data_IF_123594294996
#
_entry.id   IF_123594294996
#
_cell.length_a   1.000
_cell.length_b   1.000
_cell.length_c   1.000
_cell.angle_alpha   90.00
_cell.angle_beta   90.00
_cell.angle_gamma   90.00
#
_symmetry.space_group_name_H-M   'P 1'
#
loop_
_entity.id
_entity.type
_entity.pdbx_description
1 polymer ?
#
# COMPACT_ATOMS: atom_id res chain seq x y z
N UNK A 1 -6.78 19.34 2.80
CA UNK A 1 -5.84 18.44 3.94
C UNK A 1 -4.59 18.63 3.54
N UNK A 2 -3.67 18.85 5.06
CA UNK A 2 -2.20 18.77 4.89
C UNK A 2 -1.83 17.70 4.65
N UNK A 3 -2.03 16.41 5.29
CA UNK A 3 -2.19 15.14 5.16
C UNK A 3 -2.05 14.80 3.59
N UNK A 4 -2.82 14.89 3.18
CA UNK A 4 -3.20 14.69 1.49
C UNK A 4 -2.23 15.16 0.55
N UNK A 5 -1.53 16.51 0.98
CA UNK A 5 -0.80 17.29 0.62
C UNK A 5 1.08 16.24 0.66
N UNK A 6 1.07 15.85 1.81
CA UNK A 6 2.48 15.13 2.42
C UNK A 6 2.56 13.87 1.13
N UNK A 7 1.46 13.39 1.28
CA UNK A 7 0.74 11.69 0.27
C UNK A 7 1.22 12.29 -0.92
N UNK A 8 0.90 13.53 -1.90
CA UNK A 8 0.80 13.96 -2.76
C UNK A 8 2.90 13.76 -3.44
N UNK A 9 3.01 14.66 -2.99
CA UNK A 9 4.80 14.83 -1.90
C UNK A 9 5.61 13.52 -2.55
N UNK A 10 5.06 12.58 -1.99
CA UNK A 10 5.31 11.08 -1.20
C UNK A 10 5.21 10.01 -2.70
N UNK A 11 4.12 10.50 -3.11
CA UNK A 11 3.47 9.71 -4.76
C UNK A 11 4.87 9.99 -5.60
N UNK A 12 4.80 11.62 -5.79
CA UNK A 12 5.87 11.85 -6.89
C UNK A 12 7.19 11.77 -6.72
N UNK A 13 8.22 11.62 -5.58
CA UNK A 13 8.95 11.12 -4.89
C UNK A 13 9.18 9.36 -5.06
N UNK A 14 7.97 8.81 -5.29
CA UNK A 14 8.12 7.02 -4.99
C UNK A 14 7.70 6.16 -6.73
N UNK A 15 8.00 7.52 -7.69
CA UNK A 15 7.57 6.90 -9.36
C UNK A 15 8.73 6.36 -9.50
N UNK A 16 10.06 6.45 -9.05
CA UNK A 16 11.47 6.33 -8.84
C UNK A 16 11.51 4.85 -7.63
N UNK A 17 10.65 3.72 -8.21
CA UNK A 17 10.55 2.35 -7.99
C UNK A 17 11.39 1.80 -6.30
N UNK A 18 12.26 2.34 -6.03
CA UNK A 18 13.15 2.09 -4.99
C UNK A 18 13.15 2.75 -3.85
N UNK A 19 11.95 3.88 -3.98
CA UNK A 19 11.92 4.66 -2.29
C UNK A 19 11.66 3.97 -1.48
N UNK A 20 11.97 3.80 -0.20
CA UNK A 20 11.62 3.11 0.96
C UNK A 20 11.69 4.74 2.00
N UNK A 21 10.70 4.99 2.58
CA UNK A 21 10.57 6.32 2.97
C UNK A 21 10.50 5.57 4.57
N UNK A 22 10.93 5.82 5.67
CA UNK A 22 10.94 5.33 7.33
C UNK A 22 10.96 6.22 8.26
N UNK A 23 10.27 6.97 9.18
CA UNK A 23 10.60 7.50 10.49
C UNK A 23 10.06 6.41 11.47
N UNK A 24 10.02 7.13 13.10
CA UNK A 24 9.94 6.47 14.06
C UNK A 24 8.27 5.64 14.13
N UNK A 25 7.80 6.48 13.15
CA UNK A 25 6.13 6.08 13.02
C UNK A 25 5.52 5.56 11.83
N UNK A 26 6.18 5.57 10.64
CA UNK A 26 5.52 5.39 9.94
C UNK A 26 6.37 4.58 8.93
N UNK A 27 6.21 3.83 8.08
CA UNK A 27 6.90 3.09 6.99
C UNK A 27 6.09 2.77 5.42
N UNK A 28 6.76 3.70 4.74
CA UNK A 28 6.07 3.99 3.28
C UNK A 28 7.57 3.42 2.31
N UNK A 29 6.06 2.67 1.33
CA UNK A 29 7.48 1.59 0.31
C UNK A 29 6.07 1.63 -0.77
N UNK A 30 6.61 1.54 -1.79
CA UNK A 30 6.11 1.51 -3.31
C UNK A 30 6.40 -0.45 -3.43
N UNK A 31 4.89 -0.78 -4.14
CA UNK A 31 5.19 -2.13 -4.73
C UNK A 31 4.07 -2.01 -6.08
N UNK A 32 5.59 -2.44 -6.96
CA UNK A 32 5.26 -2.45 -8.31
C UNK A 32 4.37 -4.13 -9.06
N UNK A 33 3.99 -4.46 -9.96
CA UNK A 33 3.20 -5.70 -10.51
C UNK A 33 4.31 -6.73 -9.61
N UNK A 34 3.42 -7.74 -9.08
CA UNK A 34 4.17 -9.28 -8.41
C UNK A 34 3.62 -9.42 -7.37
N UNK A 35 3.96 -10.31 -6.36
CA UNK A 35 3.66 -11.01 -5.32
C UNK A 35 4.53 -10.34 -4.24
N UNK A 36 4.19 -9.79 -3.19
CA UNK A 36 4.79 -8.85 -2.00
C UNK A 36 3.99 -9.65 -0.42
N UNK A 37 4.94 -9.79 0.23
CA UNK A 37 5.09 -10.37 1.55
C UNK A 37 5.21 -8.62 2.36
N UNK A 38 4.20 -8.44 2.78
CA UNK A 38 4.17 -7.21 4.33
C UNK A 38 4.20 -7.76 5.61
N UNK A 39 5.46 -7.19 6.25
CA UNK A 39 5.25 -8.23 7.54
C UNK A 39 4.66 -7.40 8.41
N UNK A 40 3.65 -7.27 9.21
CA UNK A 40 2.89 -6.59 10.35
C UNK A 40 3.95 -5.48 11.01
N UNK A 41 4.76 -6.25 11.37
CA UNK A 41 5.89 -5.37 12.75
C UNK A 41 5.05 -4.96 13.55
N UNK A 42 5.12 -3.55 14.29
CA UNK A 42 4.73 -2.78 15.43
C UNK A 42 3.92 -1.64 14.70
N UNK A 43 3.18 -2.12 13.30
CA UNK A 43 2.13 -1.41 12.72
C UNK A 43 0.76 -1.90 12.61
N UNK A 44 -0.35 -0.88 13.66
CA UNK A 44 -1.35 -1.32 13.29
C UNK A 44 -2.50 -1.32 12.00
N UNK A 45 -1.87 -0.32 11.11
CA UNK A 45 -2.18 -0.30 9.76
C UNK A 45 -1.80 -0.27 8.69
N UNK A 46 -2.41 -0.52 7.48
CA UNK A 46 -1.75 -0.47 5.99
C UNK A 46 -2.69 0.12 5.57
N UNK A 47 -2.50 0.98 4.85
CA UNK A 47 -2.70 1.80 3.87
C UNK A 47 -2.70 1.61 2.17
N UNK A 48 -3.53 1.63 1.35
CA UNK A 48 -2.48 1.47 -0.50
C UNK A 48 -3.26 2.97 -1.23
N UNK A 49 -2.18 3.59 -1.11
CA UNK A 49 -2.62 4.81 -2.01
C UNK A 49 -2.14 3.95 -3.57
N UNK A 50 -3.22 3.68 -5.10
CA UNK A 50 -2.87 3.25 -6.19
C UNK A 50 -1.84 4.34 -6.63
N UNK A 51 -1.29 4.02 -7.71
CA UNK A 51 -0.13 4.85 -8.49
C UNK A 51 -0.76 4.53 -10.15
N UNK A 52 -0.21 3.33 -9.98
CA UNK A 52 -0.71 2.97 -11.67
C UNK A 52 -2.38 1.41 -11.41
N UNK A 53 -3.05 1.88 -12.29
CA UNK A 53 -4.63 1.02 -12.42
C UNK A 53 -3.98 -0.13 -12.72
N UNK A 54 -4.82 -1.54 -12.31
CA UNK A 54 -4.75 -2.79 -12.41
C UNK A 54 -5.38 -3.38 -11.34
N UNK A 55 -5.10 -5.02 -11.27
CA UNK A 55 -5.83 -5.71 -10.17
C UNK A 55 -4.73 -5.69 -8.76
N UNK A 56 -5.74 -5.90 -7.61
CA UNK A 56 -4.95 -6.01 -6.47
C UNK A 56 -5.68 -7.30 -5.72
N UNK A 57 -4.80 -8.24 -5.41
CA UNK A 57 -5.19 -9.18 -4.15
C UNK A 57 -4.78 -9.10 -2.95
N UNK A 58 -5.26 -8.77 -1.77
CA UNK A 58 -4.93 -8.72 -0.43
C UNK A 58 -5.14 -10.23 0.37
N UNK A 59 -4.17 -11.27 0.74
CA UNK A 59 -4.53 -12.46 1.67
C UNK A 59 -4.01 -12.00 2.87
N UNK A 60 -4.29 -12.26 3.87
CA UNK A 60 -4.63 -12.50 5.56
C UNK A 60 -4.46 -10.73 5.81
N UNK A 61 -5.49 -9.74 5.42
CA UNK A 61 -5.82 -8.95 5.62
C UNK A 61 -7.27 -8.61 6.10
N UNK A 62 -7.70 -7.83 7.27
CA UNK A 62 -8.86 -7.80 7.97
C UNK A 62 -10.04 -7.28 7.00
N UNK A 63 -9.72 -6.89 6.06
CA UNK A 63 -11.02 -6.43 4.81
C UNK A 63 -9.77 -6.94 3.24
N UNK A 64 -9.84 -8.32 3.43
CA UNK A 64 -9.19 -8.76 2.29
C UNK A 64 -9.93 -8.28 0.76
N UNK A 65 -9.04 -8.39 -0.30
CA UNK A 65 -9.75 -8.27 -1.69
C UNK A 65 -9.05 -9.92 -2.81
N UNK A 66 -10.06 -9.83 -3.58
CA UNK A 66 -9.61 -10.94 -4.58
C UNK A 66 -9.52 -10.25 -5.99
N UNK A 67 -8.79 -10.57 -7.18
CA UNK A 67 -8.73 -10.18 -8.12
C UNK A 67 -9.35 -8.39 -8.39
N UNK A 68 -9.24 -7.37 -6.93
CA UNK A 68 -9.81 -6.09 -7.13
C UNK A 68 -9.81 -5.25 -8.34
N UNK A 69 -10.39 -4.54 -9.58
CA UNK A 69 -9.50 -3.69 -10.05
C UNK A 69 -9.79 -2.23 -8.96
N UNK A 70 -8.55 -1.91 -9.31
CA UNK A 70 -8.27 -0.82 -8.63
C UNK A 70 -7.79 0.65 -9.45
N UNK A 71 -7.96 1.31 -9.58
CA UNK A 71 -8.12 2.87 -9.80
C UNK A 71 -7.15 4.01 -9.16
N UNK A 72 -6.35 5.11 -9.71
CA UNK A 72 -5.93 6.31 -8.99
C UNK A 72 -7.41 6.74 -8.80
N UNK A 73 -7.05 7.00 -7.00
CA UNK A 73 -8.00 7.84 -6.08
C UNK A 73 -8.53 7.06 -5.42
N UNK A 74 -8.99 5.89 -5.56
CA UNK A 74 -9.67 4.97 -4.78
C UNK A 74 -9.14 5.07 -2.93
N UNK A 75 -10.30 5.00 -2.64
CA UNK A 75 -10.01 5.70 -1.13
C UNK A 75 -10.33 4.45 -0.30
N UNK A 76 -10.99 3.66 -0.86
CA UNK A 76 -11.55 2.38 0.07
C UNK A 76 -10.30 1.57 0.50
N UNK A 77 -9.09 1.63 0.40
CA UNK A 77 -7.82 0.62 0.24
C UNK A 77 -7.20 1.15 1.47
N UNK A 78 -7.55 2.30 2.48
CA UNK A 78 -6.93 3.08 3.53
C UNK A 78 -7.43 2.46 4.55
N UNK A 79 -6.71 2.34 5.80
CA UNK A 79 -6.72 0.99 6.82
C UNK A 79 -6.91 0.02 7.24
N UNK A 80 -6.67 -0.66 6.50
CA UNK A 80 -6.79 -2.61 6.43
C UNK A 80 -5.45 -2.88 7.73
N UNK A 81 -5.43 -3.84 7.76
CA UNK A 81 -4.95 -4.27 9.14
C UNK A 81 -4.54 -5.94 8.40
N UNK A 82 -3.08 -6.04 8.91
CA UNK A 82 -2.84 -7.22 8.80
C UNK A 82 -2.89 -8.76 9.71
N UNK A 83 -3.89 -9.41 9.29
CA UNK A 83 -4.24 -10.43 10.46
C UNK A 83 -2.94 -11.69 10.60
N UNK A 84 -2.57 -11.17 12.06
CA UNK A 84 -1.20 -12.43 11.99
C UNK A 84 -0.17 -11.66 11.86
N UNK A 85 1.39 -12.22 11.05
CA UNK A 85 2.59 -11.26 11.15
C UNK A 85 2.93 -11.20 9.68
N UNK A 86 1.84 -11.49 8.91
CA UNK A 86 2.21 -11.24 7.93
C UNK A 86 0.96 -11.23 6.70
N UNK A 87 1.06 -10.36 6.07
CA UNK A 87 0.15 -10.28 4.98
C UNK A 87 0.63 -10.51 3.63
N UNK A 88 -0.18 -10.62 2.27
CA UNK A 88 0.25 -11.10 1.00
C UNK A 88 -0.41 -9.98 -0.05
N UNK A 89 0.36 -9.22 -0.28
CA UNK A 89 -0.45 -8.03 -1.56
C UNK A 89 0.28 -8.48 -3.16
N UNK A 90 -0.74 -8.87 -3.80
CA UNK A 90 -0.52 -9.32 -5.43
C UNK A 90 -1.13 -8.28 -6.24
N UNK A 91 -0.17 -7.72 -7.02
CA UNK A 91 -0.76 -6.50 -8.31
C UNK A 91 -0.04 -7.61 -9.52
N UNK A 92 -1.63 -6.96 -10.01
CA UNK A 92 -1.58 -7.32 -11.61
C UNK A 92 -1.47 -5.91 -12.64
N UNK A 93 -0.08 -5.67 -13.19
CA UNK A 93 -0.21 -4.07 -13.62
C UNK A 93 -0.01 -3.13 -13.06
N UNK A 94 -0.74 -3.16 -11.74
CA UNK A 94 -0.91 -2.04 -10.71
C UNK A 94 0.68 -1.92 -10.00
N UNK A 95 0.48 -0.82 -9.72
CA UNK A 95 1.78 -0.14 -8.44
C UNK A 95 0.51 0.58 -7.37
N UNK A 96 1.29 0.67 -6.09
CA UNK A 96 0.58 1.35 -4.85
C UNK A 96 2.00 1.40 -4.34
N UNK A 97 1.64 2.65 -3.72
CA UNK A 97 2.35 3.32 -2.56
C UNK A 97 1.60 2.69 -1.32
N UNK A 98 2.48 1.58 0.11
CA UNK A 98 1.79 1.46 1.38
C UNK A 98 2.36 2.14 2.66
N UNK A 99 1.41 2.38 2.74
CA UNK A 99 2.01 2.92 4.29
C UNK A 99 1.18 2.62 5.21
N UNK A 100 2.43 2.49 6.39
CA UNK A 100 2.11 1.62 7.76
C UNK A 100 2.03 2.25 8.39
N UNK A 101 1.28 2.18 9.50
CA UNK A 101 1.42 3.39 10.57
C UNK A 101 0.64 2.39 12.27
#
# INVERSE_FOLDING_TARGET
>A
NRRDHEYENIILASKDSRITLMDSINRIKKYDAGVHRIVKGDYQYCSFIVIDEGMITLDRFKYPLVDRKIHVGDTYLTSNEIVGDEGTLTLDRASVLCIQT
#
